data_IF_708087730636
#
_entry.id   IF_708087730636
#
_cell.length_a   1.000
_cell.length_b   1.000
_cell.length_c   1.000
_cell.angle_alpha   90.00
_cell.angle_beta   90.00
_cell.angle_gamma   90.00
#
_symmetry.space_group_name_H-M   'P 1'
#
loop_
_entity.id
_entity.type
_entity.pdbx_description
1 polymer ?
#
# COMPACT_ATOMS: atom_id res chain seq x y z
N UNK A 1 -17.13 -44.11 18.69
CA UNK A 1 -17.08 -42.49 18.04
C UNK A 1 -15.97 -41.28 18.70
N UNK A 2 -15.46 -41.42 17.85
CA UNK A 2 -14.50 -40.53 18.41
C UNK A 2 -15.07 -38.82 18.40
N UNK A 3 -14.60 -38.15 20.08
CA UNK A 3 -15.25 -36.90 19.95
C UNK A 3 -14.12 -36.01 19.18
N UNK A 4 -14.68 -35.34 17.75
CA UNK A 4 -14.32 -34.15 17.79
C UNK A 4 -14.06 -32.91 18.43
N UNK A 5 -13.23 -33.08 18.84
CA UNK A 5 -12.77 -31.32 20.65
C UNK A 5 -13.53 -30.18 19.64
N UNK A 6 -13.62 -29.49 20.84
CA UNK A 6 -13.88 -28.05 20.54
C UNK A 6 -12.68 -27.67 19.71
N UNK A 7 -11.40 -27.63 19.69
CA UNK A 7 -10.16 -27.12 19.02
C UNK A 7 -10.52 -27.26 17.58
N UNK A 8 -11.13 -28.60 17.01
CA UNK A 8 -10.81 -28.71 15.44
C UNK A 8 -11.79 -27.49 15.26
N UNK A 9 -13.29 -27.38 15.76
CA UNK A 9 -14.13 -26.28 15.66
C UNK A 9 -13.32 -24.90 15.53
N UNK A 10 -12.77 -24.44 16.38
CA UNK A 10 -12.29 -23.59 16.33
C UNK A 10 -10.80 -22.73 15.86
N UNK A 11 -10.24 -24.14 15.26
CA UNK A 11 -9.40 -23.37 13.77
C UNK A 11 -10.42 -23.85 12.47
N UNK A 12 -11.47 -24.95 12.73
CA UNK A 12 -12.12 -24.47 11.48
C UNK A 12 -13.07 -23.20 10.79
N UNK A 13 -13.02 -22.56 12.24
CA UNK A 13 -13.74 -21.02 12.33
C UNK A 13 -13.15 -19.93 12.20
N UNK A 14 -11.63 -20.04 12.43
CA UNK A 14 -10.40 -19.20 11.96
C UNK A 14 -9.86 -19.65 10.83
N UNK A 15 -9.87 -20.87 10.32
CA UNK A 15 -9.68 -21.35 8.70
C UNK A 15 -10.95 -20.68 8.07
N UNK A 16 -12.26 -20.50 8.34
CA UNK A 16 -12.97 -19.93 7.74
C UNK A 16 -13.29 -18.59 7.25
N UNK A 17 -12.95 -17.43 8.77
CA UNK A 17 -12.27 -16.18 9.12
C UNK A 17 -11.15 -15.62 8.28
N UNK A 18 -10.18 -16.40 8.43
CA UNK A 18 -8.84 -16.35 7.77
C UNK A 18 -9.32 -16.80 5.63
N UNK A 19 -10.41 -17.28 5.72
CA UNK A 19 -10.07 -17.32 4.23
C UNK A 19 -9.80 -16.74 3.38
N UNK A 20 -9.49 -15.62 3.44
CA UNK A 20 -9.64 -14.22 2.45
C UNK A 20 -8.44 -13.62 3.09
N UNK A 21 -8.08 -13.73 4.52
CA UNK A 21 -6.61 -12.61 5.12
C UNK A 21 -5.50 -13.52 4.58
N UNK A 22 -4.87 -12.50 4.31
CA UNK A 22 -3.17 -12.56 3.75
C UNK A 22 -2.32 -11.72 4.69
N UNK A 23 -0.87 -11.78 4.49
CA UNK A 23 -0.36 -11.36 5.79
C UNK A 23 0.94 -10.84 5.37
N UNK A 24 1.31 -10.00 5.90
CA UNK A 24 2.70 -9.73 6.05
C UNK A 24 3.95 -9.81 7.17
N UNK A 25 4.57 -10.65 7.11
CA UNK A 25 5.80 -11.00 7.98
C UNK A 25 6.73 -9.80 8.06
N UNK A 26 6.84 -9.06 9.63
CA UNK A 26 6.83 -7.87 9.73
C UNK A 26 8.72 -8.72 10.44
N UNK A 27 9.76 -7.17 9.95
CA UNK A 27 11.29 -7.91 11.01
C UNK A 27 11.55 -8.30 11.93
N UNK A 28 10.64 -7.73 12.89
CA UNK A 28 10.24 -7.96 14.44
C UNK A 28 9.77 -9.57 14.70
N UNK A 29 9.79 -10.14 13.50
CA UNK A 29 8.73 -11.61 13.56
C UNK A 29 7.21 -11.29 13.96
N UNK A 30 6.70 -10.33 13.54
CA UNK A 30 5.22 -10.25 13.93
C UNK A 30 4.67 -10.65 12.66
N UNK A 31 3.20 -10.41 12.74
CA UNK A 31 2.46 -10.47 11.32
C UNK A 31 1.19 -9.61 11.01
N UNK A 32 1.40 -9.01 10.00
CA UNK A 32 0.09 -7.76 9.86
C UNK A 32 -0.56 -8.17 8.78
N UNK A 33 -1.88 -8.60 9.16
CA UNK A 33 -3.04 -9.60 8.60
C UNK A 33 -3.52 -8.16 7.47
N UNK A 34 -3.97 -8.97 6.64
CA UNK A 34 -4.77 -7.67 5.68
C UNK A 34 -5.65 -8.70 4.43
N UNK A 35 -6.75 -7.80 4.43
CA UNK A 35 -7.85 -8.63 3.29
C UNK A 35 -7.18 -7.70 1.67
N UNK A 36 -6.90 -9.21 0.83
CA UNK A 36 -6.25 -8.59 -0.51
C UNK A 36 -7.66 -8.30 -1.37
N UNK A 37 -8.91 -8.06 -1.26
CA UNK A 37 -9.54 -7.89 -2.27
C UNK A 37 -9.87 -5.91 -1.49
N UNK A 38 -9.71 -5.69 -0.19
CA UNK A 38 -9.77 -4.41 0.28
C UNK A 38 -8.45 -4.12 0.14
N UNK A 39 -7.44 -4.09 0.14
CA UNK A 39 -6.39 -3.71 -0.20
C UNK A 39 -6.18 -2.65 -1.48
N UNK A 40 -6.93 -3.23 -2.64
CA UNK A 40 -6.63 -2.48 -3.86
C UNK A 40 -7.43 -1.26 -3.61
N UNK A 41 -8.99 -1.34 -2.98
CA UNK A 41 -9.76 -0.46 -3.05
C UNK A 41 -9.06 1.06 -2.77
N UNK A 42 -7.99 0.14 -1.35
CA UNK A 42 -7.68 1.42 -0.49
C UNK A 42 -6.32 2.11 -0.71
N UNK A 43 -5.84 1.27 -1.28
CA UNK A 43 -4.01 1.42 -2.41
C UNK A 43 -4.29 2.84 -3.50
N UNK A 44 -5.32 2.34 -4.48
CA UNK A 44 -6.56 3.29 -5.79
C UNK A 44 -7.05 4.30 -4.97
N UNK A 45 -7.67 4.24 -4.20
CA UNK A 45 -8.14 5.58 -3.30
C UNK A 45 -7.42 6.49 -3.02
N UNK A 46 -6.27 6.37 -2.07
CA UNK A 46 -4.71 6.91 -1.50
C UNK A 46 -4.36 7.44 -2.37
N UNK A 47 -3.85 6.93 -3.98
CA UNK A 47 -3.24 7.54 -4.51
C UNK A 47 -3.93 8.32 -5.43
N UNK A 48 -5.37 8.48 -5.55
CA UNK A 48 -6.21 9.14 -6.17
C UNK A 48 -6.29 10.51 -5.54
N UNK A 49 -6.21 10.20 -4.04
CA UNK A 49 -6.42 11.70 -3.24
C UNK A 49 -5.04 12.19 -2.93
N UNK A 50 -4.11 11.44 -3.09
CA UNK A 50 -2.72 12.52 -3.25
C UNK A 50 -2.46 13.31 -4.60
N UNK A 51 -3.03 12.08 -5.54
CA UNK A 51 -3.02 13.38 -7.03
C UNK A 51 -3.62 14.60 -6.90
N UNK A 52 -5.03 14.39 -6.34
CA UNK A 52 -6.28 15.65 -5.86
C UNK A 52 -5.14 16.67 -4.67
N UNK A 53 -4.34 16.10 -3.79
CA UNK A 53 -3.73 17.08 -3.06
C UNK A 53 -2.35 17.94 -3.99
N UNK A 54 -1.93 17.26 -4.74
CA UNK A 54 -0.76 17.65 -5.65
C UNK A 54 -1.43 18.81 -6.46
N UNK A 55 -2.93 18.18 -7.22
CA UNK A 55 -3.26 19.63 -7.91
C UNK A 55 -3.60 20.55 -7.71
N UNK A 56 -3.85 20.39 -6.17
CA UNK A 56 -4.43 21.59 -5.24
C UNK A 56 -3.80 22.43 -4.47
N UNK A 57 -2.38 21.84 -4.70
CA UNK A 57 -1.12 22.44 -3.89
C UNK A 57 -1.33 22.28 -2.27
N UNK A 58 -2.08 21.06 -1.75
CA UNK A 58 -2.42 20.67 -0.50
C UNK A 58 -1.13 19.54 -0.13
N UNK A 59 -1.42 19.76 1.07
CA UNK A 59 -0.23 18.41 1.50
C UNK A 59 -1.13 17.10 1.43
N UNK A 60 -0.09 16.34 0.83
CA UNK A 60 -0.59 14.54 0.49
C UNK A 60 -1.24 14.20 2.37
N UNK A 61 -2.41 13.52 2.12
CA UNK A 61 -2.97 12.34 3.25
C UNK A 61 -1.92 11.60 3.41
N UNK A 62 -1.90 11.11 4.48
CA UNK A 62 -0.70 9.81 5.83
C UNK A 62 -0.77 8.70 4.85
N UNK A 63 0.19 8.13 4.86
CA UNK A 63 0.26 7.07 3.91
C UNK A 63 -0.46 5.65 5.02
N UNK A 64 -1.42 4.95 4.03
CA UNK A 64 -2.30 3.94 5.16
C UNK A 64 -1.23 3.35 5.65
N UNK A 65 -2.26 1.83 6.93
CA UNK A 65 -1.08 1.31 7.65
C UNK A 65 0.03 0.02 6.67
N UNK A 66 -0.98 -0.25 5.46
CA UNK A 66 -0.75 -1.44 4.95
C UNK A 66 1.25 -1.21 4.42
N UNK A 67 0.86 0.18 3.71
CA UNK A 67 2.36 0.62 3.06
C UNK A 67 3.12 0.97 4.44
N UNK A 68 2.84 1.26 5.61
CA UNK A 68 3.37 1.24 6.85
C UNK A 68 4.09 -0.29 6.85
N UNK A 69 3.31 -0.68 7.13
CA UNK A 69 3.37 -2.86 7.34
C UNK A 69 4.97 -2.94 5.86
N UNK A 70 4.39 -2.53 4.97
CA UNK A 70 5.40 -3.06 3.48
C UNK A 70 6.90 -2.45 4.26
N UNK A 71 6.76 -1.33 4.61
CA UNK A 71 7.67 -0.54 4.68
C UNK A 71 8.58 -1.31 6.11
N UNK A 72 8.11 -2.51 6.70
CA UNK A 72 8.07 -2.80 8.28
C UNK A 72 8.62 -3.86 7.75
N UNK A 73 8.16 -4.81 6.81
CA UNK A 73 8.51 -6.29 6.17
C UNK A 73 9.62 -7.17 6.53
N UNK A 74 9.89 -7.78 6.53
CA UNK A 74 11.19 -8.56 6.65
C UNK A 74 11.73 -8.75 5.50
N UNK A 75 10.49 -9.00 4.10
CA UNK A 75 10.81 -8.95 3.08
C UNK A 75 9.79 -7.77 2.08
N UNK A 76 10.70 -6.67 1.96
CA UNK A 76 9.77 -5.81 1.61
C UNK A 76 9.48 -5.76 0.06
N UNK A 77 10.39 -6.52 -1.18
CA UNK A 77 10.01 -6.72 -2.63
C UNK A 77 9.15 -7.91 -2.65
N UNK A 78 8.97 -8.70 -1.90
CA UNK A 78 7.51 -10.11 -2.26
C UNK A 78 6.36 -9.29 -1.19
N UNK A 79 6.53 -8.30 -0.52
CA UNK A 79 5.35 -7.77 0.06
C UNK A 79 4.82 -6.50 -1.17
N UNK A 80 5.59 -6.12 -1.46
CA UNK A 80 5.10 -4.84 -2.49
C UNK A 80 4.90 -5.87 -4.08
N UNK A 81 5.41 -6.91 -4.60
CA UNK A 81 4.96 -7.88 -5.65
C UNK A 81 3.38 -8.40 -5.01
N UNK A 82 3.06 -8.59 -3.97
CA UNK A 82 1.92 -9.01 -3.80
C UNK A 82 0.82 -8.15 -3.96
N UNK A 83 1.45 -7.19 -3.19
CA UNK A 83 0.18 -5.95 -3.63
C UNK A 83 -0.19 -5.36 -4.35
N UNK A 84 0.96 -5.28 -5.33
CA UNK A 84 0.50 -4.88 -6.69
C UNK A 84 0.43 -5.77 -7.89
N UNK A 85 0.37 -7.34 -7.56
CA UNK A 85 0.44 -8.58 -8.62
C UNK A 85 -0.93 -8.63 -9.01
N UNK A 86 -1.97 -7.47 -9.21
CA UNK A 86 -3.34 -7.85 -9.13
C UNK A 86 -3.52 -6.84 -10.99
N UNK A 87 -2.76 -5.62 -10.60
CA UNK A 87 -2.32 -4.37 -11.66
C UNK A 87 -1.62 -4.94 -12.88
N UNK A 88 -3.04 -4.38 -13.62
CA UNK A 88 -2.66 -5.30 -15.37
C UNK A 88 -1.40 -4.15 -15.76
N UNK A 89 -1.54 -2.81 -15.46
CA UNK A 89 0.00 -2.06 -15.78
C UNK A 89 0.79 -2.23 -15.83
N UNK A 90 1.91 -2.23 -16.06
CA UNK A 90 3.70 -2.63 -16.33
C UNK A 90 4.20 -1.28 -15.44
N UNK A 91 3.25 -0.36 -15.26
CA UNK A 91 3.42 0.99 -14.16
C UNK A 91 2.48 0.90 -13.24
N UNK A 92 2.88 0.59 -11.91
CA UNK A 92 1.53 0.67 -11.43
C UNK A 92 1.39 2.24 -10.67
N UNK A 93 -0.22 2.71 -10.78
CA UNK A 93 -0.74 3.86 -10.02
C UNK A 93 0.44 3.92 -8.48
N UNK A 94 1.09 4.47 -8.20
CA UNK A 94 1.70 4.80 -6.93
C UNK A 94 2.20 6.15 -6.58
N UNK A 95 1.54 6.66 -5.43
CA UNK A 95 2.27 8.52 -4.49
C UNK A 95 3.50 8.06 -4.31
N UNK A 96 4.46 6.63 -4.55
CA UNK A 96 5.36 6.53 -3.74
C UNK A 96 6.41 5.77 -4.51
N UNK A 97 7.77 6.47 -4.10
CA UNK A 97 8.98 5.36 -5.34
C UNK A 97 8.75 4.02 -4.55
N UNK A 98 8.65 2.78 -4.92
CA UNK A 98 8.32 1.48 -4.95
C UNK A 98 9.78 1.01 -4.73
N UNK A 99 10.78 1.44 -5.55
CA UNK A 99 12.25 0.85 -5.13
C UNK A 99 12.82 1.57 -4.02
N UNK A 100 12.66 2.79 -3.53
CA UNK A 100 12.93 3.13 -2.41
C UNK A 100 12.14 2.30 -0.98
N UNK A 101 11.30 2.33 -1.00
CA UNK A 101 10.40 1.45 -0.57
C UNK A 101 10.78 0.23 -0.35
N UNK A 102 11.46 -0.76 -1.26
CA UNK A 102 11.83 -1.63 -1.29
C UNK A 102 13.42 -2.02 -0.29
N UNK A 103 13.96 -1.14 -1.04
CA UNK A 103 15.39 -1.14 -0.44
C UNK A 103 15.79 -0.74 0.91
N UNK A 104 15.21 0.26 0.76
CA UNK A 104 15.08 1.24 2.22
C UNK A 104 14.22 1.38 3.26
N UNK A 105 13.17 0.72 2.92
CA UNK A 105 11.76 0.64 3.62
C UNK A 105 10.86 2.18 3.88
N UNK A 106 11.22 3.16 2.57
CA UNK A 106 11.36 4.41 3.20
C UNK A 106 10.06 5.09 2.43
N UNK A 107 8.94 5.90 2.31
CA UNK A 107 8.00 5.97 1.57
C UNK A 107 8.61 7.33 0.95
N UNK A 108 8.70 7.56 -0.14
CA UNK A 108 9.57 8.71 -0.78
C UNK A 108 8.49 9.06 -1.38
N UNK A 109 8.04 10.20 -1.21
CA UNK A 109 6.98 10.85 -2.53
C UNK A 109 7.43 10.55 -3.81
N UNK A 110 6.54 10.42 -5.22
CA UNK A 110 7.06 10.67 -6.56
C UNK A 110 6.30 11.09 -7.14
N UNK A 111 6.48 11.79 -8.29
CA UNK A 111 5.62 12.70 -9.00
C UNK A 111 4.46 11.56 -9.90
N UNK A 112 3.54 12.43 -9.73
CA UNK A 112 2.32 11.42 -10.87
C UNK A 112 2.46 12.40 -12.51
N UNK A 113 3.30 13.53 -12.71
CA UNK A 113 3.78 13.94 -13.46
C UNK A 113 4.83 13.44 -14.10
N UNK A 114 4.86 13.02 -15.90
CA UNK A 114 5.59 12.24 -16.68
C UNK A 114 6.91 13.46 -16.67
N UNK A 115 8.23 13.01 -16.29
CA UNK A 115 9.79 13.85 -16.41
C UNK A 115 9.53 14.72 -15.12
N UNK A 116 8.46 14.61 -14.44
CA UNK A 116 9.31 15.69 -13.32
C UNK A 116 9.87 14.78 -11.66
N UNK A 117 9.99 15.57 -11.00
CA UNK A 117 10.52 15.20 -9.61
C UNK A 117 9.66 15.34 -8.67
N UNK A 118 8.84 14.86 -7.83
CA UNK A 118 8.09 15.40 -6.90
C UNK A 118 8.05 16.91 -6.91
N UNK A 119 8.96 17.74 -6.10
CA UNK A 119 9.23 18.70 -5.57
C UNK A 119 8.98 19.52 -7.41
N UNK A 120 9.01 19.41 -8.32
CA UNK A 120 9.12 20.31 -9.74
C UNK A 120 7.57 19.93 -9.75
N UNK A 121 6.72 18.59 -9.69
CA UNK A 121 5.17 18.81 -9.73
C UNK A 121 4.55 19.85 -8.63
N UNK A 122 5.14 19.56 -7.56
CA UNK A 122 4.58 20.70 -6.49
C UNK A 122 4.58 21.98 -7.42
N UNK A 123 5.59 22.13 -7.61
CA UNK A 123 6.34 23.78 -8.28
C UNK A 123 4.82 24.10 -9.08
N UNK A 124 4.82 23.37 -10.20
CA UNK A 124 4.01 23.03 -11.21
C UNK A 124 2.77 23.58 -11.29
N UNK A 125 2.08 22.66 -10.04
CA UNK A 125 0.31 23.44 -9.70
C UNK A 125 0.17 23.99 -8.51
N UNK A 126 1.65 24.61 -8.31
CA UNK A 126 1.48 26.01 -7.36
C UNK A 126 1.35 27.08 -8.42
N UNK A 127 1.70 27.13 -9.52
CA UNK A 127 2.61 28.30 -10.02
C UNK A 127 0.86 28.10 -10.86
N UNK A 128 0.33 27.05 -11.40
CA UNK A 128 -0.74 26.75 -12.21
C UNK A 128 -2.26 27.30 -11.46
N UNK A 129 -2.02 27.06 -9.95
CA UNK A 129 -2.94 27.87 -9.13
C UNK A 129 -2.98 29.30 -8.96
N UNK A 130 -1.90 29.82 -9.24
CA UNK A 130 -1.72 31.32 -8.81
C UNK A 130 -2.32 32.11 -9.86
N UNK A 131 -1.99 31.05 -11.46
CA UNK A 131 -2.26 32.32 -12.53
C UNK A 131 -3.97 31.54 -13.29
N UNK A 132 -4.75 30.55 -12.48
CA UNK A 132 -6.16 31.13 -12.21
C UNK A 132 -6.95 31.36 -10.90
#
# INVERSE_FOLDING_TARGET
MPRMGKLSKLRRLERVMRGNLDYIELADGSRYFYEPEQVWSALFLHHSDCMRADHRSEPRPDPPEILTAVAKARDRRSAVERLYAQEASPAPLTAYDLEALVERGELVPRSFLADHSYEESVEHFAKKNAEG
#
